data_IF_586105324147
#
_entry.id   IF_586105324147
#
_cell.length_a   1.000
_cell.length_b   1.000
_cell.length_c   1.000
_cell.angle_alpha   90.00
_cell.angle_beta   90.00
_cell.angle_gamma   90.00
#
_symmetry.space_group_name_H-M   'P 1'
#
loop_
_entity.id
_entity.type
_entity.pdbx_description
1 polymer ?
#
# COMPACT_ATOMS: atom_id res chain seq x y z
N UNK A 1 -12.44 -3.80 13.21
CA UNK A 1 -11.26 -3.49 12.16
C UNK A 1 -10.34 -2.52 12.72
N UNK A 2 -8.99 -2.87 12.67
CA UNK A 2 -8.28 -1.59 13.03
C UNK A 2 -8.38 -0.70 11.89
N UNK A 3 -8.38 0.58 12.63
CA UNK A 3 -8.20 1.75 11.41
C UNK A 3 -6.62 1.92 11.00
N UNK A 4 -6.66 2.24 10.04
CA UNK A 4 -5.38 2.70 9.32
C UNK A 4 -5.49 3.59 9.80
N UNK A 5 -4.28 4.42 9.89
CA UNK A 5 -3.86 5.69 9.61
C UNK A 5 -2.42 5.82 8.77
N UNK A 6 -2.62 6.68 7.70
CA UNK A 6 -1.30 6.62 6.88
C UNK A 6 -0.84 8.00 7.34
N UNK A 7 0.36 8.12 7.29
CA UNK A 7 0.81 10.17 7.31
C UNK A 7 0.47 10.66 5.86
N UNK A 8 0.81 11.38 5.60
CA UNK A 8 1.38 12.38 4.44
C UNK A 8 2.49 12.06 3.58
N UNK A 9 3.37 11.57 4.39
CA UNK A 9 4.71 11.06 3.92
C UNK A 9 4.44 9.48 3.01
N UNK A 10 3.80 8.64 3.84
CA UNK A 10 3.58 7.59 3.38
C UNK A 10 2.41 7.11 2.61
N UNK A 11 1.60 8.47 2.04
CA UNK A 11 0.58 8.67 1.08
C UNK A 11 1.46 8.90 -0.16
N UNK A 12 2.61 9.38 0.10
CA UNK A 12 3.27 10.03 -1.34
C UNK A 12 4.35 9.04 -1.47
N UNK A 13 4.48 7.86 -0.58
CA UNK A 13 5.03 7.31 -0.82
C UNK A 13 4.55 6.03 -1.97
N UNK A 14 3.14 5.49 -1.20
CA UNK A 14 2.61 4.76 -2.30
C UNK A 14 2.48 5.34 -3.34
N UNK A 15 2.28 6.24 -3.57
CA UNK A 15 1.80 7.02 -4.77
C UNK A 15 3.24 7.00 -6.29
N UNK A 16 3.99 7.12 -5.26
CA UNK A 16 5.38 7.00 -5.74
C UNK A 16 5.40 5.68 -6.35
N UNK A 17 5.82 4.73 -5.67
CA UNK A 17 5.91 3.30 -5.93
C UNK A 17 4.98 2.57 -6.72
N UNK A 18 3.70 3.42 -6.90
CA UNK A 18 2.74 2.75 -7.76
C UNK A 18 3.20 3.38 -9.37
N UNK A 19 3.29 5.01 -9.14
CA UNK A 19 3.08 5.09 -10.74
C UNK A 19 5.26 4.53 -11.05
N UNK A 20 5.73 4.32 -10.42
CA UNK A 20 6.68 3.44 -11.16
C UNK A 20 6.76 2.36 -11.94
N UNK A 21 5.79 1.88 -10.58
CA UNK A 21 5.64 0.17 -11.46
C UNK A 21 4.36 0.36 -12.58
N UNK A 22 3.53 0.93 -12.41
CA UNK A 22 2.69 1.39 -13.68
C UNK A 22 3.03 2.13 -15.32
N UNK A 23 4.05 2.20 -14.83
CA UNK A 23 5.08 2.48 -16.15
C UNK A 23 5.19 1.16 -16.74
N UNK A 24 5.76 -0.06 -16.25
CA UNK A 24 5.60 -1.26 -16.93
C UNK A 24 4.35 -2.06 -17.14
N UNK A 25 3.55 -2.17 -15.60
CA UNK A 25 2.32 -2.67 -15.67
C UNK A 25 1.31 -1.94 -14.27
N UNK A 26 0.23 -1.49 -14.70
CA UNK A 26 -0.93 -0.56 -13.47
C UNK A 26 -1.36 -2.23 -12.77
N UNK A 27 -1.75 -3.32 -13.46
CA UNK A 27 -2.20 -4.31 -12.73
C UNK A 27 -1.22 -5.31 -11.63
N UNK A 28 0.37 -4.40 -12.07
CA UNK A 28 0.79 -5.34 -11.14
C UNK A 28 1.08 -4.00 -9.56
N UNK A 29 1.23 -2.95 -10.28
CA UNK A 29 1.47 -1.86 -9.38
C UNK A 29 0.00 -1.86 -8.19
N UNK A 30 -1.12 -2.32 -8.44
CA UNK A 30 -2.62 -2.42 -7.90
C UNK A 30 -2.34 -3.60 -6.89
N UNK A 31 -1.67 -4.90 -7.45
CA UNK A 31 -1.21 -5.91 -7.13
C UNK A 31 -0.34 -5.82 -5.66
N UNK A 32 0.51 -5.08 -5.83
CA UNK A 32 1.41 -4.53 -4.74
C UNK A 32 0.73 -3.71 -3.47
N UNK A 33 -0.14 -2.60 -3.88
CA UNK A 33 -0.92 -2.12 -3.00
C UNK A 33 -1.73 -3.23 -2.10
N UNK A 34 -2.42 -3.66 -2.91
CA UNK A 34 -3.43 -4.99 -2.34
C UNK A 34 -2.41 -5.58 -1.17
N UNK A 35 -1.37 -6.35 -1.52
CA UNK A 35 -0.45 -6.89 -0.97
C UNK A 35 0.15 -6.38 0.34
N UNK A 36 0.44 -4.90 0.27
CA UNK A 36 0.89 -4.14 1.43
C UNK A 36 0.04 -3.84 2.24
N UNK A 37 -1.32 -3.64 2.34
CA UNK A 37 -2.53 -2.85 2.68
C UNK A 37 -2.69 -4.52 3.69
N UNK A 38 -2.73 -5.68 3.10
CA UNK A 38 -2.82 -6.74 3.33
C UNK A 38 -2.31 -7.61 4.66
N UNK A 39 -0.65 -6.80 4.18
CA UNK A 39 0.37 -7.34 5.65
C UNK A 39 0.30 -6.11 6.51
N UNK A 40 0.03 -4.99 6.17
CA UNK A 40 -0.43 -4.42 7.56
C UNK A 40 -1.67 -4.23 8.25
N UNK A 41 -2.91 -4.66 7.94
CA UNK A 41 -4.28 -5.12 8.62
C UNK A 41 -3.63 -6.60 9.29
N UNK A 42 -3.05 -7.49 8.90
CA UNK A 42 -2.19 -8.61 9.96
C UNK A 42 -1.42 -8.16 11.14
N UNK A 43 -0.68 -6.95 10.67
CA UNK A 43 -0.04 -6.09 12.01
C UNK A 43 -0.58 -5.68 13.33
N UNK A 44 -2.38 -5.09 12.34
CA UNK A 44 -3.22 -4.03 12.98
C UNK A 44 -3.84 -5.23 14.21
N UNK A 45 -4.26 -6.46 13.78
CA UNK A 45 -4.83 -7.79 14.23
C UNK A 45 -4.00 -8.29 15.45
N UNK A 46 -2.42 -8.23 15.57
CA UNK A 46 -1.44 -8.82 16.26
C UNK A 46 -1.07 -7.50 17.30
N UNK A 47 -1.95 -6.55 17.59
CA UNK A 47 -1.45 -5.70 18.57
C UNK A 47 -2.41 -5.51 19.45
#
# INVERSE_FOLDING_TARGET
MPTLITSPEAEQDLLDIWLYIAEDSPVNADRFLDRLEGRVLKFAEFT
#
